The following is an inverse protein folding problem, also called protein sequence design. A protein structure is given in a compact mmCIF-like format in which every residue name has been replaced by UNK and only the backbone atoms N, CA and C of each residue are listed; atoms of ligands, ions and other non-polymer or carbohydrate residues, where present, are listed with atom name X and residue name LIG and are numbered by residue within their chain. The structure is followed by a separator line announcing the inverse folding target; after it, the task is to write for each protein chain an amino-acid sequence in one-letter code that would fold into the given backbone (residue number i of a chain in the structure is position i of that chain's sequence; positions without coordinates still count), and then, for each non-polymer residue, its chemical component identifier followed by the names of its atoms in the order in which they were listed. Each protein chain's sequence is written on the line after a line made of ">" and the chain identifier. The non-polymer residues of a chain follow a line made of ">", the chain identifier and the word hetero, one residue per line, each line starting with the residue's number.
data_IF_768919327229
#
_entry.id   IF_768919327229
#
_cell.length_a   1.000
_cell.length_b   1.000
_cell.length_c   1.000
_cell.angle_alpha   90.00
_cell.angle_beta   90.00
_cell.angle_gamma   90.00
#
_symmetry.space_group_name_H-M   'P 1'
#
loop_
_entity.id
_entity.type
_entity.pdbx_description
1 polymer ?
#
# COMPACT_ATOMS: atom_id res chain seq x y z
N UNK A 1 58.59 32.96 26.85
CA UNK A 1 58.06 32.31 25.28
C UNK A 1 56.75 31.05 25.82
N UNK A 2 55.23 32.42 25.17
CA UNK A 2 54.63 31.19 25.33
C UNK A 2 54.00 30.94 24.18
N UNK A 3 54.58 29.24 23.60
CA UNK A 3 53.29 28.52 22.62
C UNK A 3 52.21 28.79 22.22
N UNK A 4 51.32 28.74 21.78
CA UNK A 4 49.74 28.86 21.56
C UNK A 4 49.07 27.39 21.41
N UNK A 5 48.36 26.53 22.15
CA UNK A 5 47.69 25.69 21.75
C UNK A 5 46.44 25.85 20.88
N UNK A 6 46.44 25.28 19.90
CA UNK A 6 45.09 25.65 18.82
C UNK A 6 43.97 24.52 19.25
N UNK A 7 43.09 24.61 19.97
CA UNK A 7 42.33 23.71 19.79
C UNK A 7 41.82 23.17 18.78
N UNK A 8 41.44 22.28 18.20
CA UNK A 8 40.71 21.67 17.28
C UNK A 8 39.25 21.14 17.51
N UNK A 9 38.68 21.73 17.43
CA UNK A 9 37.10 21.04 17.54
C UNK A 9 36.62 20.10 16.37
N UNK A 10 36.58 18.57 16.36
CA UNK A 10 36.26 18.00 15.65
C UNK A 10 35.13 17.74 15.80
N UNK A 11 33.74 18.33 14.83
CA UNK A 11 32.73 18.10 15.38
C UNK A 11 32.46 17.02 14.07
N UNK A 12 31.57 15.89 15.48
CA UNK A 12 31.43 14.81 14.36
C UNK A 12 30.02 15.04 13.85
N UNK A 13 30.35 15.19 12.64
CA UNK A 13 28.94 15.17 11.64
C UNK A 13 28.82 13.86 11.95
N UNK A 14 27.53 13.63 12.10
CA UNK A 14 26.63 12.08 11.86
C UNK A 14 25.88 11.76 10.63
N UNK A 15 26.98 11.16 9.85
CA UNK A 15 26.48 11.43 8.52
C UNK A 15 25.96 10.28 8.40
N UNK A 16 24.04 10.49 8.28
CA UNK A 16 23.09 9.45 8.30
C UNK A 16 23.33 9.07 6.87
N UNK A 17 24.31 7.64 6.67
CA UNK A 17 23.95 7.22 5.89
C UNK A 17 22.86 6.06 5.64
N UNK A 18 22.13 6.30 4.70
CA UNK A 18 20.65 5.79 4.50
C UNK A 18 21.23 4.78 4.22
N UNK A 19 21.47 2.81 4.79
CA UNK A 19 22.50 2.25 4.15
C UNK A 19 21.14 1.38 3.84
N UNK A 20 20.93 1.39 2.33
CA UNK A 20 20.11 1.00 1.54
C UNK A 20 20.58 -0.67 1.90
N UNK A 21 19.37 -1.27 2.60
CA UNK A 21 19.23 -2.87 2.98
C UNK A 21 18.84 -3.33 1.50
N UNK A 22 20.30 -3.64 0.86
CA UNK A 22 20.29 -4.86 0.18
C UNK A 22 20.53 -6.21 0.40
N UNK A 23 19.49 -6.92 0.60
CA UNK A 23 19.74 -8.39 0.54
C UNK A 23 18.25 -9.14 1.22
N UNK A 24 17.22 -8.60 0.54
CA UNK A 24 16.06 -9.87 0.64
C UNK A 24 15.22 -10.17 -0.87
N UNK A 25 15.77 -11.53 -1.54
CA UNK A 25 15.15 -11.64 -3.15
C UNK A 25 14.96 -11.02 -3.84
N UNK A 26 15.53 -11.25 -4.90
CA UNK A 26 15.73 -10.96 -6.15
C UNK A 26 14.51 -11.36 -6.90
N UNK A 27 13.57 -11.54 -6.56
CA UNK A 27 12.57 -11.92 -7.03
C UNK A 27 11.03 -11.32 -7.07
N UNK A 28 11.78 -9.90 -6.50
CA UNK A 28 10.79 -8.25 -6.68
C UNK A 28 11.12 -7.15 -6.91
N UNK A 29 11.95 -7.84 -7.91
CA UNK A 29 12.61 -6.81 -9.34
C UNK A 29 11.73 -6.22 -10.18
N UNK A 30 10.88 -7.05 -10.58
CA UNK A 30 10.11 -6.85 -11.39
C UNK A 30 9.01 -6.45 -11.37
N UNK A 31 8.24 -6.03 -10.51
CA UNK A 31 6.72 -5.88 -10.35
C UNK A 31 6.37 -4.69 -11.22
N UNK A 32 6.63 -4.02 -12.38
CA UNK A 32 6.65 -2.64 -12.68
C UNK A 32 5.31 -1.66 -12.46
N UNK A 33 5.41 -0.97 -11.46
CA UNK A 33 4.37 -0.31 -11.05
C UNK A 33 3.20 -0.29 -12.27
N UNK A 34 1.69 -0.30 -12.08
CA UNK A 34 0.83 0.59 -12.85
C UNK A 34 1.25 1.82 -12.75
N UNK A 35 1.69 2.45 -13.41
CA UNK A 35 1.70 4.63 -13.17
C UNK A 35 0.47 5.03 -13.98
N UNK A 36 0.36 5.88 -12.80
CA UNK A 36 -0.88 6.86 -13.63
C UNK A 36 -1.97 6.07 -13.82
N UNK A 37 -2.61 5.07 -13.76
CA UNK A 37 -3.79 4.82 -13.79
C UNK A 37 -4.82 5.77 -12.92
N UNK A 38 -6.29 5.42 -13.36
CA UNK A 38 -7.66 6.07 -13.37
C UNK A 38 -8.02 5.12 -12.58
N UNK A 39 -8.67 5.53 -11.00
CA UNK A 39 -8.93 4.11 -9.87
C UNK A 39 -10.53 4.50 -10.28
N UNK A 40 -11.37 3.24 -9.67
CA UNK A 40 -12.93 3.19 -9.57
C UNK A 40 -12.75 4.60 -9.12
N UNK A 41 -14.64 5.17 -9.13
CA UNK A 41 -15.21 5.73 -8.71
C UNK A 41 -15.88 5.28 -7.01
N UNK A 42 -15.79 6.15 -6.19
CA UNK A 42 -16.55 5.74 -4.78
C UNK A 42 -17.77 5.17 -4.70
N UNK A 43 -18.39 6.08 -5.56
CA UNK A 43 -20.11 6.24 -5.59
C UNK A 43 -20.71 4.71 -6.18
N UNK A 44 -19.74 4.54 -6.86
CA UNK A 44 -20.16 2.96 -7.97
C UNK A 44 -20.56 1.67 -7.16
N UNK A 45 -19.23 2.15 -6.08
CA UNK A 45 -19.29 0.60 -5.62
C UNK A 45 -19.79 0.63 -3.74
N UNK A 46 -20.79 1.82 -3.56
CA UNK A 46 -21.21 1.62 -2.40
C UNK A 46 -21.56 0.17 -2.45
N UNK A 47 -21.29 -0.33 -0.86
CA UNK A 47 -21.39 -1.51 -0.29
C UNK A 47 -21.55 -2.92 -0.83
N UNK A 48 -20.04 -2.37 -1.85
CA UNK A 48 -19.85 -3.84 -2.99
C UNK A 48 -18.96 -4.15 -2.15
N UNK A 49 -17.76 -4.96 -2.47
CA UNK A 49 -16.62 -5.45 -2.13
C UNK A 49 -15.31 -4.87 -2.16
N UNK A 50 -15.67 -3.93 -3.41
CA UNK A 50 -14.56 -2.51 -3.86
C UNK A 50 -14.68 -1.12 -2.68
N UNK A 51 -15.61 -1.57 -1.90
CA UNK A 51 -16.38 -0.12 -1.47
C UNK A 51 -15.23 0.71 -0.51
N UNK A 52 -14.20 -0.13 0.50
CA UNK A 52 -13.28 -0.01 0.95
C UNK A 52 -11.85 0.53 0.87
N UNK A 53 -11.74 0.17 -1.06
CA UNK A 53 -10.72 -0.47 -1.36
C UNK A 53 -10.09 -0.04 -2.94
N UNK A 54 -11.56 1.06 -3.47
CA UNK A 54 -11.98 1.36 -4.45
C UNK A 54 -10.71 1.90 -5.14
N UNK A 55 -9.80 3.17 -4.66
CA UNK A 55 -8.80 3.21 -5.20
C UNK A 55 -7.20 2.71 -5.68
N UNK A 56 -7.55 1.59 -5.34
CA UNK A 56 -6.62 0.38 -5.68
C UNK A 56 -7.09 -0.22 -7.05
N UNK A 57 -8.13 -0.21 -7.10
CA UNK A 57 -8.34 -1.03 -8.64
C UNK A 57 -8.60 -0.01 -9.68
N UNK A 58 -8.13 -0.56 -10.80
CA UNK A 58 -8.25 -0.04 -11.89
C UNK A 58 -9.57 0.13 -12.83
N UNK A 59 -9.71 1.27 -13.21
CA UNK A 59 -11.08 2.00 -14.05
C UNK A 59 -10.97 1.04 -15.44
N UNK A 60 -12.49 0.90 -15.65
CA UNK A 60 -12.54 0.25 -17.49
C UNK A 60 -13.60 1.33 -17.93
N UNK A 61 -13.45 2.56 -17.90
CA UNK A 61 -13.47 3.74 -18.27
C UNK A 61 -12.79 3.48 -19.62
N UNK A 62 -13.60 3.64 -20.89
CA UNK A 62 -12.87 3.75 -21.78
C UNK A 62 -11.78 4.64 -22.28
N UNK A 63 -10.54 4.01 -22.62
CA UNK A 63 -9.43 4.52 -23.61
C UNK A 63 -8.63 4.98 -21.81
N UNK A 64 -9.12 4.56 -20.70
CA UNK A 64 -8.37 5.07 -19.84
C UNK A 64 -7.61 3.77 -19.20
N UNK A 65 -6.24 3.63 -18.70
CA UNK A 65 -5.81 2.26 -18.12
C UNK A 65 -4.94 1.52 -19.36
N UNK A 66 -5.10 1.71 -20.06
CA UNK A 66 -4.83 0.27 -21.93
C UNK A 66 -3.61 -0.16 -20.89
N UNK A 67 -2.67 0.58 -20.96
CA UNK A 67 -1.27 0.06 -20.57
C UNK A 67 -1.43 -0.79 -19.19
N UNK A 68 -1.78 -0.30 -18.06
CA UNK A 68 -2.16 -1.15 -16.40
C UNK A 68 -3.08 -2.22 -17.12
N UNK A 69 -4.23 -2.42 -18.09
CA UNK A 69 -4.52 -3.64 -18.27
C UNK A 69 -3.94 -4.66 -19.06
N UNK A 70 -2.99 -3.95 -19.87
CA UNK A 70 -2.00 -5.24 -20.42
C UNK A 70 -0.81 -5.64 -19.65
N UNK A 71 -0.90 -4.75 -18.66
CA UNK A 71 0.60 -5.61 -17.59
C UNK A 71 -0.27 -6.42 -16.97
N UNK A 72 -1.23 -6.19 -16.31
CA UNK A 72 -2.24 -6.95 -15.41
C UNK A 72 -2.37 -8.28 -16.53
N UNK A 73 -3.22 -8.30 -17.85
CA UNK A 73 -3.44 -9.38 -18.29
C UNK A 73 -2.12 -10.10 -18.18
N UNK A 74 -0.77 -9.39 -18.86
CA UNK A 74 0.36 -10.47 -18.92
C UNK A 74 0.90 -10.96 -17.57
N UNK A 75 0.75 -10.42 -17.04
CA UNK A 75 0.94 -11.64 -15.39
C UNK A 75 -0.17 -12.15 -14.98
N UNK A 76 -1.09 -12.09 -15.41
CA UNK A 76 -2.15 -13.48 -15.62
C UNK A 76 -1.90 -14.87 -16.30
N UNK A 77 -1.52 -14.36 -17.60
CA UNK A 77 -1.09 -14.88 -18.79
C UNK A 77 0.25 -15.70 -18.70
N UNK A 78 1.37 -15.24 -17.40
CA UNK A 78 2.54 -15.33 -17.23
C UNK A 78 2.26 -16.47 -15.95
N UNK A 79 1.57 -15.93 -14.87
CA UNK A 79 0.54 -16.75 -13.94
C UNK A 79 1.07 -18.77 -14.58
N UNK A 80 -0.65 -18.35 -15.42
CA UNK A 80 -0.82 -19.59 -15.91
C UNK A 80 0.12 -20.49 -16.67
N UNK A 81 1.29 -20.38 -16.70
CA UNK A 81 1.73 -20.52 -17.50
C UNK A 81 3.19 -21.56 -16.43
N UNK A 82 3.20 -21.01 -15.23
CA UNK A 82 4.18 -21.80 -13.95
C UNK A 82 3.42 -23.31 -13.69
N UNK A 83 3.98 -24.02 -13.99
CA UNK A 83 3.32 -25.27 -13.26
C UNK A 83 4.25 -25.77 -12.89
N UNK A 84 4.74 -25.17 -12.04
CA UNK A 84 5.63 -25.41 -10.88
C UNK A 84 5.45 -24.19 -9.66
N UNK A 85 4.47 -23.50 -9.92
CA UNK A 85 4.25 -22.68 -9.06
C UNK A 85 3.15 -22.70 -7.81
N UNK A 86 3.02 -22.93 -6.56
CA UNK A 86 2.07 -23.48 -5.52
C UNK A 86 1.20 -22.94 -5.58
N UNK A 87 0.88 -21.85 -6.28
CA UNK A 87 -0.63 -20.44 -6.36
C UNK A 87 -1.41 -20.70 -7.55
N UNK A 88 -2.19 -21.52 -7.22
CA UNK A 88 -2.89 -22.06 -8.99
C UNK A 88 -3.88 -20.84 -9.28
N UNK A 89 -4.05 -20.42 -10.71
CA UNK A 89 -4.77 -19.11 -10.76
C UNK A 89 -6.46 -19.85 -10.47
N UNK A 90 -7.24 -18.77 -9.70
CA UNK A 90 -8.44 -19.31 -9.34
C UNK A 90 -9.20 -19.37 -10.49
N UNK A 91 -10.59 -20.13 -10.65
CA UNK A 91 -11.26 -20.40 -11.89
C UNK A 91 -12.21 -19.37 -12.43
N UNK A 92 -12.05 -18.40 -11.53
CA UNK A 92 -12.64 -16.80 -12.32
C UNK A 92 -12.03 -16.09 -13.12
N UNK A 93 -10.52 -16.25 -13.04
CA UNK A 93 -9.37 -16.06 -14.02
C UNK A 93 -8.76 -16.96 -14.98
N UNK A 94 -8.75 -18.05 -14.67
CA UNK A 94 -7.81 -19.17 -14.98
C UNK A 94 -8.37 -19.40 -16.63
N UNK A 95 -9.86 -19.02 -17.17
CA UNK A 95 -10.38 -19.09 -18.41
C UNK A 95 -9.84 -18.29 -19.29
N UNK A 96 -9.63 -16.75 -18.76
CA UNK A 96 -9.62 -15.21 -19.20
C UNK A 96 -8.79 -15.52 -20.51
N UNK A 97 -9.31 -15.20 -22.02
CA UNK A 97 -8.10 -14.99 -23.06
C UNK A 97 -7.32 -14.07 -23.14
N UNK A 98 -7.66 -12.75 -23.03
CA UNK A 98 -8.27 -11.16 -23.42
C UNK A 98 -8.00 -10.08 -22.66
N UNK A 99 -7.34 -9.22 -22.57
CA UNK A 99 -7.47 -7.82 -21.75
C UNK A 99 -8.71 -7.52 -21.16
N UNK A 100 -9.80 -7.80 -22.62
CA UNK A 100 -11.06 -7.11 -22.30
C UNK A 100 -12.23 -8.27 -21.17
N UNK A 101 -12.09 -9.73 -21.14
CA UNK A 101 -12.02 -10.45 -20.79
C UNK A 101 -11.79 -10.44 -19.27
N UNK A 102 -10.49 -10.15 -18.53
CA UNK A 102 -9.42 -9.14 -17.44
C UNK A 102 -10.82 -8.61 -16.85
N UNK A 103 -10.73 -7.15 -18.04
CA UNK A 103 -11.86 -6.17 -17.49
C UNK A 103 -12.96 -6.33 -16.83
N UNK A 104 -13.63 -7.55 -17.68
CA UNK A 104 -14.90 -7.69 -17.08
C UNK A 104 -14.99 -8.52 -16.05
N UNK A 105 -13.76 -9.28 -16.11
CA UNK A 105 -13.97 -10.17 -14.66
C UNK A 105 -14.03 -9.65 -13.81
N UNK A 106 -12.94 -8.20 -13.76
CA UNK A 106 -12.56 -7.43 -12.74
C UNK A 106 -13.47 -6.50 -12.44
N UNK A 107 -14.41 -6.12 -13.26
CA UNK A 107 -15.50 -5.25 -12.85
C UNK A 107 -16.38 -5.99 -12.08
N UNK A 108 -16.81 -7.62 -12.57
CA UNK A 108 -18.17 -8.25 -11.43
C UNK A 108 -17.42 -7.96 -10.59
N UNK A 109 -16.31 -8.61 -10.13
CA UNK A 109 -15.65 -8.87 -8.82
C UNK A 109 -15.70 -7.34 -7.69
N UNK A 110 -15.42 -6.50 -8.17
CA UNK A 110 -15.64 -5.74 -7.50
C UNK A 110 -16.82 -4.95 -7.28
N UNK A 111 -18.00 -4.63 -8.22
CA UNK A 111 -19.14 -5.05 -8.15
C UNK A 111 -20.27 -5.84 -7.34
N UNK A 112 -19.24 -6.86 -6.92
CA UNK A 112 -19.97 -8.01 -6.33
C UNK A 112 -20.51 -7.90 -4.72
N UNK A 113 -20.79 -8.17 -3.60
CA UNK A 113 -20.93 -8.34 -2.82
C UNK A 113 -20.01 -9.52 -1.77
N UNK A 114 -19.98 -8.38 -0.70
CA UNK A 114 -18.72 -8.72 0.07
C UNK A 114 -18.88 -10.42 0.19
N UNK A 115 -19.60 -10.98 -0.03
CA UNK A 115 -19.04 -12.48 0.57
C UNK A 115 -19.24 -13.25 -0.70
N UNK A 116 -18.79 -12.75 -1.81
CA UNK A 116 -18.36 -13.61 -3.13
C UNK A 116 -17.35 -13.43 -3.56
N UNK A 117 -16.66 -12.49 -2.41
CA UNK A 117 -14.80 -12.28 -3.01
C UNK A 117 -14.32 -12.48 -1.42
N UNK A 118 -13.97 -14.11 -1.61
CA UNK A 118 -13.38 -15.04 -0.27
C UNK A 118 -11.81 -15.03 0.09
N UNK A 119 -11.39 -15.02 1.16
CA UNK A 119 -10.08 -15.10 1.52
C UNK A 119 -9.30 -16.73 1.45
N UNK A 120 -10.26 -17.47 1.45
CA UNK A 120 -9.90 -19.06 1.45
C UNK A 120 -10.82 -19.90 0.70
N UNK A 121 -10.27 -20.73 0.34
CA UNK A 121 -11.43 -21.90 -0.78
C UNK A 121 -12.75 -21.06 -1.85
N UNK A 122 -12.18 -20.31 -2.39
CA UNK A 122 -13.44 -20.09 -3.23
C UNK A 122 -14.20 -21.43 -4.38
N UNK A 123 -15.29 -21.65 -4.39
CA UNK A 123 -16.33 -22.01 -5.17
C UNK A 123 -16.23 -21.62 -5.99
N UNK A 124 -16.48 -22.37 -7.68
CA UNK A 124 -16.92 -22.13 -8.96
C UNK A 124 -17.64 -20.71 -9.15
N UNK A 125 -18.21 -20.16 -7.79
CA UNK A 125 -19.03 -19.14 -8.19
C UNK A 125 -18.84 -17.29 -7.56
N UNK A 126 -17.27 -18.32 -6.62
CA UNK A 126 -17.13 -17.02 -6.03
C UNK A 126 -15.40 -16.47 -6.17
N UNK A 127 -15.22 -14.94 -6.13
CA UNK A 127 -13.61 -14.72 -6.58
C UNK A 127 -12.85 -15.37 -5.41
N UNK A 128 -11.40 -15.48 -6.19
CA UNK A 128 -10.55 -15.23 -4.74
C UNK A 128 -9.77 -13.65 -5.01
N UNK A 129 -10.29 -13.73 -3.07
CA UNK A 129 -9.47 -11.74 -2.70
C UNK A 129 -8.55 -11.82 -3.41
N UNK A 130 -7.20 -13.26 -3.08
CA UNK A 130 -6.02 -12.62 -3.86
C UNK A 130 -5.81 -12.43 -5.18
N UNK A 131 -6.70 -13.12 -6.30
CA UNK A 131 -6.75 -13.10 -7.36
C UNK A 131 -7.30 -11.47 -7.48
N UNK A 132 -8.26 -11.24 -7.60
CA UNK A 132 -9.10 -9.82 -7.42
C UNK A 132 -8.06 -8.80 -7.36
N UNK A 133 -7.01 -8.78 -5.86
CA UNK A 133 -5.79 -7.84 -5.65
C UNK A 133 -4.86 -7.84 -6.96
N UNK A 134 -4.65 -9.67 -7.09
CA UNK A 134 -3.61 -9.68 -8.04
C UNK A 134 -3.59 -9.53 -9.96
N UNK A 135 -4.92 -9.15 -10.35
CA UNK A 135 -5.33 -9.11 -11.58
C UNK A 135 -5.49 -8.09 -11.85
N UNK A 136 -6.12 -7.38 -11.14
CA UNK A 136 -7.15 -6.34 -11.05
C UNK A 136 -6.66 -5.10 -10.45
N UNK A 137 -5.81 -5.12 -9.11
CA UNK A 137 -4.75 -3.53 -8.62
C UNK A 137 -3.98 -3.02 -9.28
N UNK A 138 -3.70 -1.85 -9.30
CA UNK A 138 -2.31 -1.36 -9.21
C UNK A 138 -1.67 -1.94 -8.41
N UNK A 139 -1.66 -2.68 -7.29
CA UNK A 139 -0.44 -3.01 -5.74
C UNK A 139 -0.25 -4.26 -6.01
N UNK A 140 -0.67 -4.81 -6.69
CA UNK A 140 -0.55 -6.53 -7.11
C UNK A 140 -1.15 -7.45 -5.45
N UNK A 141 -1.34 -6.87 -4.32
CA UNK A 141 -1.44 -7.82 -3.62
C UNK A 141 -2.56 -6.63 -2.56
N UNK A 142 -3.15 -7.33 -2.03
CA UNK A 142 -3.80 -6.93 -0.77
C UNK A 142 -2.75 -6.34 0.71
N UNK A 143 -2.31 -5.01 0.51
CA UNK A 143 -1.55 -4.58 1.91
C UNK A 143 -1.97 -5.43 3.14
N UNK A 144 -0.34 -5.74 3.57
CA UNK A 144 -0.90 -6.57 4.75
C UNK A 144 -0.76 -5.10 6.12
N UNK A 145 -1.35 -5.50 6.82
CA UNK A 145 -1.77 -4.71 7.99
C UNK A 145 -0.82 -4.93 9.13
N UNK A 146 -0.16 -4.10 10.23
CA UNK A 146 1.37 -3.19 10.72
C UNK A 146 1.28 -5.06 11.87
N UNK A 147 -0.47 -5.10 12.54
CA UNK A 147 -0.48 -6.44 13.31
C UNK A 147 0.01 -7.99 12.60
N UNK A 148 0.23 -7.94 11.11
CA UNK A 148 0.26 -8.77 10.52
C UNK A 148 1.44 -8.91 9.84
N UNK A 149 2.62 -9.99 10.43
CA UNK A 149 3.91 -10.07 9.82
C UNK A 149 3.63 -11.84 9.63
N UNK A 150 4.17 -12.15 8.12
CA UNK A 150 4.55 -13.67 8.19
C UNK A 150 6.07 -13.66 8.21
N UNK A 151 6.18 -14.94 9.44
CA UNK A 151 7.77 -15.16 10.06
C UNK A 151 8.41 -15.42 8.90
N UNK A 152 9.52 -15.13 8.52
CA UNK A 152 10.44 -15.79 7.60
C UNK A 152 10.47 -17.16 7.86
N UNK A 153 10.24 -17.63 7.12
CA UNK A 153 10.64 -19.20 6.35
C UNK A 153 9.76 -20.15 7.29
N UNK A 154 8.93 -19.98 7.75
CA UNK A 154 7.62 -20.64 8.36
C UNK A 154 6.39 -20.69 7.58
N UNK A 155 5.83 -21.79 7.76
CA UNK A 155 4.87 -22.33 7.20
C UNK A 155 4.22 -22.61 8.81
N UNK A 156 2.87 -21.44 9.64
CA UNK A 156 2.31 -21.49 10.44
C UNK A 156 2.82 -21.22 12.36
N UNK A 157 3.63 -20.05 11.58
CA UNK A 157 4.23 -19.75 13.17
C UNK A 157 3.80 -17.88 13.43
N UNK A 158 2.95 -17.84 14.49
CA UNK A 158 2.97 -17.02 15.19
C UNK A 158 3.31 -15.28 14.61
N UNK A 159 2.31 -14.44 13.79
CA UNK A 159 2.47 -13.26 13.68
C UNK A 159 3.32 -12.50 14.77
N UNK A 160 4.59 -11.95 14.27
CA UNK A 160 4.89 -10.69 15.60
C UNK A 160 4.65 -9.31 15.02
N UNK A 161 3.69 -8.79 15.55
CA UNK A 161 3.49 -7.42 15.16
C UNK A 161 4.70 -6.58 15.17
N UNK A 162 4.89 -5.74 14.27
CA UNK A 162 5.53 -4.52 14.20
C UNK A 162 6.03 -3.76 15.69
N UNK A 163 7.18 -3.56 16.59
CA UNK A 163 7.32 -3.73 17.84
C UNK A 163 7.58 -2.30 17.77
N UNK A 164 6.07 -1.77 17.87
CA UNK A 164 5.53 -0.08 18.41
C UNK A 164 5.17 0.09 19.85
N UNK A 165 5.74 1.12 20.47
CA UNK A 165 5.84 1.49 21.72
C UNK A 165 4.21 1.01 22.69
N UNK A 166 4.72 0.90 23.85
CA UNK A 166 3.12 0.74 24.59
C UNK A 166 2.01 2.31 23.77
N UNK A 167 0.94 1.96 23.93
CA UNK A 167 -0.09 3.60 24.30
C UNK A 167 -0.01 4.21 22.62
N UNK A 168 0.93 3.80 21.27
CA UNK A 168 1.11 4.17 20.34
C UNK A 168 -0.08 3.82 19.51
N UNK A 169 -0.14 4.96 18.05
CA UNK A 169 -1.00 4.99 16.70
C UNK A 169 -1.04 3.29 16.26
N UNK A 170 0.55 2.73 16.67
CA UNK A 170 0.60 1.96 15.50
C UNK A 170 0.53 0.49 16.69
N UNK A 171 0.35 0.52 17.39
CA UNK A 171 0.41 -0.84 18.27
C UNK A 171 -1.67 -0.41 19.15
N UNK A 172 -1.91 0.35 18.64
CA UNK A 172 -3.38 0.40 18.92
C UNK A 172 -4.43 0.20 17.59
N UNK A 173 -3.87 0.44 16.56
CA UNK A 173 -4.16 0.52 15.79
C UNK A 173 -3.76 -0.51 14.25
N UNK A 174 -2.67 -1.47 14.86
CA UNK A 174 -2.18 -2.71 14.13
C UNK A 174 -3.01 -2.98 13.28
N UNK A 175 -4.37 -3.77 13.25
CA UNK A 175 -4.87 -4.33 12.24
C UNK A 175 -5.79 -3.00 11.29
N UNK A 176 -5.52 -1.93 11.46
CA UNK A 176 -6.33 -1.00 10.02
C UNK A 176 -5.16 -0.28 9.43
N UNK A 177 -3.84 -0.39 10.47
CA UNK A 177 -2.51 0.81 9.75
C UNK A 177 -1.85 -0.74 9.19
N UNK A 178 -1.17 -0.07 7.76
CA UNK A 178 -0.20 -1.01 6.95
C UNK A 178 0.83 -0.92 7.11
N UNK A 179 1.52 -2.09 7.08
CA UNK A 179 2.77 -2.46 8.06
C UNK A 179 3.97 -1.63 6.58
N UNK A 180 4.64 -0.91 7.40
CA UNK A 180 6.03 -0.18 6.92
C UNK A 180 6.96 -1.09 7.04
N UNK A 181 7.12 -2.29 7.74
CA UNK A 181 8.36 -3.10 7.45
C UNK A 181 7.71 -4.47 6.16
N UNK A 182 7.10 -4.63 6.45
CA UNK A 182 6.60 -5.66 5.30
C UNK A 182 7.07 -5.56 4.00
N UNK A 183 7.90 -6.28 2.96
CA UNK A 183 8.51 -5.25 1.98
C UNK A 183 7.70 -6.26 0.70
N UNK A 184 6.71 -7.04 0.87
CA UNK A 184 5.56 -6.56 -0.39
C UNK A 184 4.51 -5.46 -0.03
N UNK A 185 4.53 -4.54 0.55
CA UNK A 185 3.66 -3.63 0.89
C UNK A 185 4.44 -1.99 -0.09
N UNK A 186 5.81 -2.72 -0.54
CA UNK A 186 6.48 -2.02 -1.36
C UNK A 186 5.47 -0.89 -2.76
N UNK A 187 5.06 -1.83 -3.44
CA UNK A 187 3.87 -1.43 -3.88
C UNK A 187 2.44 -0.26 -3.79
N UNK A 188 2.29 -0.49 -2.24
CA UNK A 188 1.08 0.23 -1.97
C UNK A 188 1.76 1.63 -1.28
N UNK A 189 3.27 1.04 -1.23
CA UNK A 189 3.28 2.75 -0.28
C UNK A 189 4.29 4.02 -1.26
N UNK A 190 4.67 2.92 -2.39
CA UNK A 190 4.82 3.56 -3.72
C UNK A 190 3.47 4.70 -4.42
N UNK A 191 2.80 3.56 -4.61
CA UNK A 191 1.23 4.27 -5.13
C UNK A 191 0.79 5.51 -4.34
N UNK A 192 0.75 5.00 -2.22
CA UNK A 192 -0.11 6.25 -1.98
C UNK A 192 0.96 7.03 -2.04
N UNK A 193 2.61 7.36 -1.98
CA UNK A 193 3.06 8.35 -1.90
C UNK A 193 3.05 8.95 -3.25
N UNK A 194 3.10 8.30 -4.51
CA UNK A 194 2.53 9.11 -5.52
C UNK A 194 1.59 10.16 -5.37
N UNK A 195 -0.11 9.39 -4.93
CA UNK A 195 -1.12 10.20 -4.84
C UNK A 195 -0.91 11.07 -3.72
N UNK A 196 -0.01 11.38 -2.31
CA UNK A 196 0.18 12.49 -1.85
C UNK A 196 0.56 13.28 -2.29
N UNK A 197 1.69 13.14 -3.39
CA UNK A 197 2.11 14.66 -3.67
C UNK A 197 2.00 14.67 -4.94
N UNK A 198 1.15 14.04 -5.44
CA UNK A 198 -0.02 14.37 -7.43
C UNK A 198 -0.91 15.79 -6.65
N UNK A 199 0.23 16.68 -7.75
CA UNK A 199 -0.81 17.76 -7.24
C UNK A 199 -2.16 17.53 -8.38
N UNK A 200 -3.03 17.89 -7.85
CA UNK A 200 -4.37 18.49 -8.53
C UNK A 200 -4.65 18.87 -10.24
N UNK A 201 -4.58 17.93 -11.00
CA UNK A 201 -5.05 17.56 -12.38
C UNK A 201 -6.58 17.55 -12.51
N UNK A 202 -7.09 18.19 -12.35
CA UNK A 202 -8.57 18.25 -12.61
C UNK A 202 -9.38 17.35 -11.56
N UNK A 203 -10.05 17.68 -10.22
CA UNK A 203 -10.52 17.42 -9.34
C UNK A 203 -10.58 15.83 -8.25
N UNK A 204 -9.01 15.88 -7.89
CA UNK A 204 -8.79 15.14 -7.24
C UNK A 204 -9.22 15.77 -5.63
N UNK A 205 -10.08 15.94 -4.79
CA UNK A 205 -10.36 16.28 -3.49
C UNK A 205 -8.95 16.31 -2.17
N UNK A 206 -7.94 16.56 -2.50
CA UNK A 206 -6.89 15.95 -2.27
C UNK A 206 -5.67 17.40 -1.85
N UNK A 207 -6.76 18.89 -1.80
CA UNK A 207 -5.83 19.82 -1.19
C UNK A 207 -5.47 19.56 0.88
N UNK A 208 -4.49 19.73 0.99
CA UNK A 208 -4.21 19.03 2.17
C UNK A 208 -4.64 20.66 3.31
N UNK A 209 -5.81 19.91 3.98
CA UNK A 209 -6.42 20.87 4.74
C UNK A 209 -5.78 20.76 6.35
N UNK A 210 -5.04 19.70 6.93
CA UNK A 210 -4.56 19.67 8.09
C UNK A 210 -3.98 20.70 8.51
N UNK A 211 -3.86 20.43 9.81
CA UNK A 211 -2.96 21.47 10.87
C UNK A 211 -1.27 22.14 10.57
N UNK A 212 -1.25 23.16 9.90
CA UNK A 212 0.28 23.84 9.68
C UNK A 212 1.43 23.03 10.71
N UNK A 213 0.87 22.16 11.64
CA UNK A 213 2.29 21.65 12.34
C UNK A 213 1.96 20.33 12.10
N UNK A 214 1.44 19.75 11.63
CA UNK A 214 1.43 18.31 11.00
C UNK A 214 2.12 17.63 10.33
N UNK A 215 2.98 16.53 10.98
CA UNK A 215 4.44 15.54 9.68
C UNK A 215 3.75 15.92 8.61
N UNK A 216 2.38 15.71 8.40
CA UNK A 216 2.12 15.30 7.13
C UNK A 216 1.61 16.59 6.46
N UNK A 217 1.70 17.69 7.08
CA UNK A 217 1.54 19.17 6.39
C UNK A 217 3.21 19.18 5.77
N UNK A 218 3.94 19.22 6.73
CA UNK A 218 5.26 18.87 6.41
C UNK A 218 5.96 18.37 5.43
N UNK A 219 5.07 17.16 5.23
CA UNK A 219 5.89 16.42 4.12
C UNK A 219 4.79 16.98 2.63
N UNK A 220 4.14 17.42 2.70
CA UNK A 220 3.36 17.85 1.66
C UNK A 220 4.32 18.73 1.01
N UNK A 221 4.01 20.13 2.12
CA UNK A 221 4.94 21.79 1.76
C UNK A 221 6.40 21.15 1.07
N UNK A 222 7.08 20.58 1.90
CA UNK A 222 8.21 20.38 1.89
C UNK A 222 8.50 19.62 -0.20
N UNK A 223 7.37 18.82 -0.66
CA UNK A 223 7.58 18.15 -1.70
C UNK A 223 8.61 17.28 -1.69
N UNK A 224 9.08 16.45 -0.48
CA UNK A 224 10.05 15.99 -0.03
C UNK A 224 10.47 14.49 0.84
N UNK A 225 10.85 13.82 0.56
CA UNK A 225 10.62 12.38 1.64
C UNK A 225 9.69 11.37 1.42
N UNK A 226 9.42 11.12 2.53
CA UNK A 226 9.02 9.16 1.96
C UNK A 226 7.27 9.47 2.98
N UNK A 227 6.77 9.39 2.00
CA UNK A 227 5.22 9.10 2.92
C UNK A 227 5.19 8.26 3.95
N UNK A 228 5.85 6.97 3.48
CA UNK A 228 6.35 5.68 4.26
C UNK A 228 6.80 6.38 5.65
N UNK A 229 8.01 6.82 5.63
CA UNK A 229 8.44 7.61 7.09
C UNK A 229 7.87 7.88 7.79
N UNK A 230 6.81 9.05 7.15
CA UNK A 230 6.44 9.70 7.99
C UNK A 230 4.85 9.00 8.68
N UNK A 231 4.54 8.30 8.08
CA UNK A 231 3.13 7.32 8.71
C UNK A 231 4.14 6.55 9.67
N UNK A 232 5.64 5.80 9.56
CA UNK A 232 6.61 5.33 10.65
C UNK A 232 6.39 5.99 12.02
N UNK A 233 6.67 7.46 11.64
CA UNK A 233 7.02 8.56 12.44
C UNK A 233 5.21 8.50 13.24
N UNK A 234 4.85 8.41 12.77
CA UNK A 234 3.28 8.67 12.99
C UNK A 234 3.11 7.91 14.40
N UNK A 235 3.00 6.55 13.21
CA UNK A 235 2.90 5.21 14.03
C UNK A 235 3.18 4.95 15.60
N UNK A 236 4.82 5.58 15.61
CA UNK A 236 5.20 5.75 16.80
C UNK A 236 5.08 6.93 18.16
N UNK A 237 3.88 7.28 17.49
CA UNK A 237 3.87 8.60 18.37
C UNK A 237 2.61 8.07 19.40
N UNK A 238 2.43 8.23 20.60
CA UNK A 238 1.49 8.22 21.97
C UNK A 238 0.29 9.56 21.90
N UNK A 239 -0.54 9.03 22.34
CA UNK A 239 -1.55 10.39 22.42
C UNK A 239 -1.32 11.85 23.00
N UNK A 240 -0.05 11.17 24.67
CA UNK A 240 0.44 11.91 25.58
C UNK A 240 1.82 12.63 24.52
N UNK A 241 2.02 12.58 23.35
CA UNK A 241 3.41 13.01 22.37
C UNK A 241 2.99 13.36 20.96
N UNK A 242 1.19 12.98 20.53
CA UNK A 242 0.81 13.54 19.49
C UNK A 242 0.52 14.88 19.21
N UNK A 243 0.82 16.07 20.36
CA UNK A 243 0.14 17.14 20.59
C UNK A 243 0.41 18.43 19.00
N UNK A 244 -0.93 18.45 18.33
CA UNK A 244 -0.73 18.32 17.24
C UNK A 244 0.14 18.16 16.12
N UNK A 245 1.02 17.32 16.42
CA UNK A 245 2.20 16.61 15.23
C UNK A 245 1.37 15.82 14.27
N UNK A 246 0.54 14.57 14.88
CA UNK A 246 -0.41 13.45 13.95
C UNK A 246 -2.33 13.88 13.88
N UNK A 247 -2.67 14.38 13.58
CA UNK A 247 -4.10 14.34 13.46
C UNK A 247 -4.66 13.02 12.63
N UNK A 248 -5.17 12.32 13.34
CA UNK A 248 -5.50 10.53 13.78
C UNK A 248 -6.16 10.56 11.86
N UNK A 249 -6.85 11.22 11.60
CA UNK A 249 -7.65 11.53 10.67
C UNK A 249 -7.03 11.38 9.20
N UNK A 250 -5.36 12.07 9.66
CA UNK A 250 -4.85 12.31 8.24
C UNK A 250 -3.36 11.04 8.43
N UNK A 251 -3.80 10.51 9.55
CA UNK A 251 -2.66 9.06 9.94
C UNK A 251 -3.62 8.18 9.09
N UNK A 252 -4.90 7.70 9.23
CA UNK A 252 -6.03 7.10 8.34
C UNK A 252 -5.87 7.39 6.96
N UNK A 253 -5.68 8.22 6.79
CA UNK A 253 -6.55 8.91 4.93
C UNK A 253 -5.30 8.61 4.44
N UNK A 254 -3.72 8.13 4.87
CA UNK A 254 -2.38 7.62 4.29
C UNK A 254 -1.85 6.38 4.36
N UNK A 255 -1.94 6.12 5.90
CA UNK A 255 -1.37 5.11 6.33
C UNK A 255 -2.11 3.93 6.49
N UNK A 256 -3.27 4.41 6.45
CA UNK A 256 -4.43 2.74 6.66
C UNK A 256 -4.69 2.55 5.14
N UNK A 257 -5.18 1.01 4.74
CA UNK A 257 -5.49 0.67 3.19
C UNK A 257 -6.93 0.97 3.17
N UNK A 258 -7.93 1.47 3.91
CA UNK A 258 -9.68 1.97 4.13
C UNK A 258 -9.08 3.32 3.81
N UNK A 259 -8.48 4.26 4.45
CA UNK A 259 -8.17 5.55 4.22
C UNK A 259 -8.92 6.36 5.17
N UNK A 260 -9.62 5.19 6.05
CA UNK A 260 -10.48 5.72 7.23
C UNK A 260 -9.85 5.15 8.88
N UNK A 261 -9.96 5.38 9.85
CA UNK A 261 -10.71 4.42 11.22
C UNK A 261 -11.61 3.90 10.69
N UNK A 262 -11.75 2.75 10.91
CA UNK A 262 -13.26 1.87 10.85
C UNK A 262 -13.55 1.71 12.69
N UNK A 263 -14.71 1.86 13.00
CA UNK A 263 -14.90 1.69 14.06
C UNK A 263 -15.70 0.62 14.49
#
# INVERSE_FOLDING_TARGET
>A
MAIPAKSVAVGTALTVTVGGSAAIGAKYLLSESIEDFVSLKSSDHANKYASDYWKYFLSNEEGKNSKGWEKLFKKLSDDKKVTENPRTVGNKFNSLSDVDALKNACVVAYGSDKNNVVTSSPTDSQYSEEDVWRYCSAVNRKPTAAGVFPKEGGTGGQKESEGYPENSFGRQNKDQLVSITDPENALFWNVQGKWFFKKEDNGSDRTFSGNGSSIFKKLYDSGKGSLKDVCEEGYKLTSANANNKVDETDLFKYCSLKGSKTT
#
